data_IF_068069357675
#
_entry.id   IF_068069357675
#
_cell.length_a   1.000
_cell.length_b   1.000
_cell.length_c   1.000
_cell.angle_alpha   90.00
_cell.angle_beta   90.00
_cell.angle_gamma   90.00
#
_symmetry.space_group_name_H-M   'P 1'
#
loop_
_entity.id
_entity.type
_entity.pdbx_description
1 polymer ?
#
# COMPACT_ATOMS: atom_id res chain seq x y z
N UNK A 1 -25.28 49.15 -25.65
CA UNK A 1 -25.31 49.91 -25.05
C UNK A 1 -25.77 49.00 -23.12
N UNK A 2 -25.10 49.06 -22.17
CA UNK A 2 -24.16 48.62 -21.09
C UNK A 2 -24.05 48.53 -20.06
N UNK A 3 -23.39 46.63 -19.56
CA UNK A 3 -23.81 46.84 -18.34
C UNK A 3 -23.64 47.94 -17.19
N UNK A 4 -24.17 47.21 -16.06
CA UNK A 4 -23.82 47.29 -14.46
C UNK A 4 -24.50 46.80 -13.80
N UNK A 5 -24.40 45.94 -13.38
CA UNK A 5 -22.73 45.86 -12.25
C UNK A 5 -23.33 46.10 -10.70
N UNK A 6 -24.18 45.46 -9.58
CA UNK A 6 -23.74 45.43 -8.00
C UNK A 6 -22.89 44.70 -7.77
N UNK A 7 -22.28 44.96 -6.94
CA UNK A 7 -20.72 44.41 -6.59
C UNK A 7 -20.85 43.96 -5.27
N UNK A 8 -20.26 43.44 -4.79
CA UNK A 8 -20.22 42.30 -3.43
C UNK A 8 -19.31 43.08 -2.53
N UNK A 9 -19.54 44.69 -1.99
CA UNK A 9 -19.35 45.15 -1.56
C UNK A 9 -20.05 46.22 -0.60
N UNK A 10 -21.49 45.67 0.17
CA UNK A 10 -22.03 46.39 0.65
C UNK A 10 -23.07 45.93 2.00
N UNK A 11 -22.19 44.68 2.38
CA UNK A 11 -23.02 44.28 3.79
C UNK A 11 -22.18 44.36 5.00
N UNK A 12 -21.31 45.40 4.89
CA UNK A 12 -20.69 46.05 6.21
C UNK A 12 -21.12 47.34 6.17
N UNK A 13 -22.34 47.69 7.06
CA UNK A 13 -22.24 48.93 7.98
C UNK A 13 -23.29 48.97 8.70
N UNK A 14 -23.45 49.09 9.82
CA UNK A 14 -24.50 49.11 10.52
C UNK A 14 -25.71 48.52 11.34
N UNK A 15 -25.46 47.12 12.44
CA UNK A 15 -26.51 48.11 13.51
C UNK A 15 -25.21 47.37 14.98
N UNK A 16 -25.08 48.01 15.48
CA UNK A 16 -24.80 47.99 17.34
C UNK A 16 -25.92 48.35 18.14
N UNK A 17 -26.22 47.57 18.85
CA UNK A 17 -26.87 47.34 19.88
C UNK A 17 -28.54 47.23 19.87
N UNK A 18 -28.68 45.81 20.64
CA UNK A 18 -29.42 45.58 21.40
C UNK A 18 -30.16 44.32 21.62
N UNK A 19 -29.91 43.53 23.01
CA UNK A 19 -30.62 42.32 23.00
C UNK A 19 -31.15 41.46 22.07
N UNK A 20 -30.77 40.26 22.72
CA UNK A 20 -30.56 38.85 22.24
C UNK A 20 -31.63 38.35 21.44
N UNK A 21 -31.29 37.58 20.39
CA UNK A 21 -32.07 36.52 19.92
C UNK A 21 -31.01 36.26 19.16
N UNK A 22 -30.21 35.23 19.36
CA UNK A 22 -29.48 33.80 18.75
C UNK A 22 -30.31 33.32 17.40
N UNK A 23 -30.37 33.91 16.60
CA UNK A 23 -30.79 33.42 14.92
C UNK A 23 -29.74 31.97 14.65
N UNK A 24 -29.89 31.16 15.78
CA UNK A 24 -29.27 29.97 14.82
C UNK A 24 -29.66 29.09 13.58
N UNK A 25 -29.65 29.81 12.81
CA UNK A 25 -30.00 29.40 11.77
C UNK A 25 -29.87 27.63 11.90
N UNK A 26 -30.49 26.48 12.68
CA UNK A 26 -30.67 25.27 12.59
C UNK A 26 -30.78 25.18 11.13
N UNK A 27 -29.94 24.94 10.28
CA UNK A 27 -29.92 23.79 8.99
C UNK A 27 -29.37 22.64 9.74
N UNK A 28 -30.97 22.02 9.69
CA UNK A 28 -31.00 20.67 10.46
C UNK A 28 -29.55 19.53 10.05
N UNK A 29 -28.31 19.22 11.05
CA UNK A 29 -27.58 18.82 10.99
C UNK A 29 -27.74 17.14 9.52
N UNK A 30 -28.94 16.90 9.89
CA UNK A 30 -29.51 15.98 8.99
C UNK A 30 -29.65 16.42 7.32
N UNK A 31 -29.99 17.66 7.23
CA UNK A 31 -30.42 18.06 5.65
C UNK A 31 -29.03 18.61 5.50
N UNK A 32 -27.74 18.32 6.30
CA UNK A 32 -26.57 18.90 5.69
C UNK A 32 -25.96 17.86 5.63
N UNK A 33 -26.38 16.59 6.32
CA UNK A 33 -25.58 15.06 5.66
C UNK A 33 -26.40 14.44 4.94
N UNK A 34 -27.92 14.44 4.45
CA UNK A 34 -28.34 14.40 3.45
C UNK A 34 -28.05 14.97 1.95
N UNK A 35 -27.75 16.09 1.82
CA UNK A 35 -26.65 17.12 0.85
C UNK A 35 -25.48 16.33 0.43
N UNK A 36 -24.87 15.77 1.71
CA UNK A 36 -22.95 15.12 1.61
C UNK A 36 -23.80 14.07 0.84
N UNK A 37 -24.20 12.70 1.05
CA UNK A 37 -24.69 11.37 0.63
C UNK A 37 -25.00 11.76 -0.84
N UNK A 38 -25.62 12.65 -1.17
CA UNK A 38 -25.82 12.37 -2.76
C UNK A 38 -25.01 13.47 -3.65
N UNK A 39 -23.92 13.76 -3.14
CA UNK A 39 -22.86 14.85 -4.11
C UNK A 39 -21.47 13.50 -4.65
N UNK A 40 -21.80 13.83 -6.04
CA UNK A 40 -20.41 12.80 -6.60
C UNK A 40 -19.03 12.95 -5.64
N UNK A 41 -18.44 11.94 -5.92
CA UNK A 41 -17.14 11.68 -5.21
C UNK A 41 -15.83 11.94 -6.03
N UNK A 42 -14.96 12.44 -6.18
CA UNK A 42 -13.92 13.33 -7.31
C UNK A 42 -12.90 11.93 -6.82
N UNK A 43 -12.96 10.79 -7.63
CA UNK A 43 -11.53 10.40 -7.15
C UNK A 43 -10.43 10.42 -8.38
N UNK A 44 -9.32 10.35 -7.87
CA UNK A 44 -7.72 10.52 -8.83
C UNK A 44 -7.23 9.65 -8.45
N UNK A 45 -6.28 9.10 -9.67
CA UNK A 45 -5.32 7.99 -9.31
C UNK A 45 -3.85 8.22 -9.67
N UNK A 46 -3.71 8.40 -8.84
CA UNK A 46 -1.70 8.20 -8.48
C UNK A 46 -0.78 7.19 -8.90
N UNK A 47 -0.27 6.98 -9.82
CA UNK A 47 0.54 5.46 -10.54
C UNK A 47 -0.63 4.41 -11.58
N UNK A 48 -0.33 4.47 -13.00
CA UNK A 48 -1.16 4.18 -13.43
C UNK A 48 -0.48 2.63 -13.80
N UNK A 49 -0.34 1.89 -13.20
CA UNK A 49 0.31 0.29 -13.53
C UNK A 49 -0.95 0.17 -13.37
N UNK A 50 -0.72 -1.72 -13.58
CA UNK A 50 -1.81 -2.33 -13.71
C UNK A 50 -2.46 -3.10 -11.83
N UNK A 51 -1.97 -2.48 -11.32
CA UNK A 51 -2.52 -2.87 -9.93
C UNK A 51 -3.36 -1.08 -9.60
N UNK A 52 -2.73 0.53 -10.08
CA UNK A 52 -3.24 1.32 -10.21
C UNK A 52 -4.49 1.07 -11.08
N UNK A 53 -4.47 0.33 -12.21
CA UNK A 53 -5.91 0.48 -13.13
C UNK A 53 -6.86 -0.40 -12.76
N UNK A 54 -6.59 -1.39 -11.97
CA UNK A 54 -7.34 -2.41 -11.38
C UNK A 54 -8.10 -1.73 -9.76
N UNK A 55 -7.29 -0.88 -9.00
CA UNK A 55 -7.89 -0.03 -8.03
C UNK A 55 -9.10 0.70 -8.46
N UNK A 56 -8.59 1.51 -9.45
CA UNK A 56 -9.35 2.58 -10.58
C UNK A 56 -10.56 2.01 -10.57
N UNK A 57 -10.89 1.01 -11.12
CA UNK A 57 -12.28 0.20 -11.56
C UNK A 57 -12.82 -0.31 -10.32
N UNK A 58 -12.36 -0.93 -8.81
CA UNK A 58 -12.99 -1.34 -8.13
C UNK A 58 -13.46 -0.20 -7.26
N UNK A 59 -12.81 0.85 -6.92
CA UNK A 59 -13.16 1.88 -6.86
C UNK A 59 -14.65 2.77 -7.38
N UNK A 60 -14.31 2.56 -8.92
CA UNK A 60 -15.79 3.10 -9.72
C UNK A 60 -17.28 1.73 -9.61
N UNK A 61 -16.76 0.90 -9.05
CA UNK A 61 -17.57 -0.43 -8.87
C UNK A 61 -18.19 -0.37 -7.56
N UNK A 62 -17.50 0.57 -6.57
CA UNK A 62 -17.84 0.60 -5.34
C UNK A 62 -18.61 1.54 -5.04
N UNK A 63 -19.07 2.51 -5.80
CA UNK A 63 -19.93 3.45 -5.34
C UNK A 63 -20.46 4.25 -6.76
N UNK A 64 -21.47 4.31 -7.30
CA UNK A 64 -22.49 4.56 -8.57
C UNK A 64 -22.06 6.18 -8.18
N UNK A 65 -22.13 6.87 -7.44
CA UNK A 65 -21.75 8.17 -7.67
C UNK A 65 -20.46 8.71 -7.50
N UNK A 66 -19.20 7.87 -7.68
CA UNK A 66 -17.69 8.06 -7.23
C UNK A 66 -17.52 8.36 -9.25
N UNK A 67 -16.46 9.53 -9.54
CA UNK A 67 -16.18 9.72 -11.05
C UNK A 67 -14.96 9.87 -11.07
N UNK A 68 -14.16 9.27 -12.14
CA UNK A 68 -12.87 9.43 -11.96
C UNK A 68 -12.20 11.01 -12.81
N UNK A 69 -11.69 11.72 -12.32
CA UNK A 69 -11.48 13.04 -12.55
C UNK A 69 -10.06 13.49 -13.17
N UNK A 70 -9.32 12.84 -12.28
CA UNK A 70 -8.24 13.02 -13.38
C UNK A 70 -6.86 12.02 -12.51
N UNK A 71 -5.91 11.96 -13.69
CA UNK A 71 -4.88 10.67 -13.09
C UNK A 71 -3.52 11.28 -13.73
N UNK A 72 -2.67 10.84 -12.87
CA UNK A 72 -1.02 11.21 -12.95
C UNK A 72 0.01 9.92 -13.12
N UNK A 73 0.58 10.14 -13.56
CA UNK A 73 1.77 9.23 -13.77
C UNK A 73 3.06 9.73 -14.15
N UNK A 74 4.12 9.11 -13.67
CA UNK A 74 5.32 9.55 -14.26
C UNK A 74 5.52 9.71 -15.86
N UNK A 75 5.31 8.53 -16.58
CA UNK A 75 5.10 8.07 -17.78
C UNK A 75 3.89 8.24 -18.92
N UNK A 76 3.95 8.81 -19.44
CA UNK A 76 2.29 9.17 -20.49
C UNK A 76 2.22 7.85 -21.35
N UNK A 77 2.43 7.08 -21.47
CA UNK A 77 2.92 5.51 -21.59
C UNK A 77 1.95 4.76 -21.11
N UNK A 78 1.83 4.84 -19.52
CA UNK A 78 1.12 4.31 -18.45
C UNK A 78 0.10 4.50 -18.39
N UNK A 79 -0.31 5.92 -18.24
CA UNK A 79 -1.28 6.91 -18.11
C UNK A 79 -2.36 6.62 -19.20
N UNK A 80 -1.96 6.73 -20.34
CA UNK A 80 -3.10 6.13 -21.71
C UNK A 80 -3.40 4.90 -21.76
N UNK A 81 -2.16 4.28 -21.24
CA UNK A 81 -2.46 2.51 -21.30
C UNK A 81 -3.55 1.95 -20.20
N UNK A 82 -3.78 2.88 -19.33
CA UNK A 82 -4.66 2.55 -18.16
C UNK A 82 -5.69 3.54 -17.82
N UNK A 83 -6.03 4.63 -19.06
CA UNK A 83 -7.23 5.32 -18.90
C UNK A 83 -7.94 4.07 -20.07
N UNK A 84 -7.61 4.06 -20.79
CA UNK A 84 -7.97 2.77 -22.27
C UNK A 84 -8.38 1.90 -21.41
N UNK A 85 -7.84 1.02 -20.88
CA UNK A 85 -8.33 -0.38 -19.49
C UNK A 85 -9.20 -0.35 -18.88
N UNK A 86 -9.42 1.07 -18.19
CA UNK A 86 -9.96 1.03 -17.47
C UNK A 86 -11.82 1.50 -17.96
N UNK A 87 -11.35 1.97 -19.14
CA UNK A 87 -12.93 2.22 -20.04
C UNK A 87 -13.31 1.26 -20.27
N UNK A 88 -12.63 0.32 -21.51
CA UNK A 88 -12.67 -1.08 -22.17
C UNK A 88 -13.23 -1.55 -20.95
N UNK A 89 -13.01 -2.15 -19.63
CA UNK A 89 -13.31 -2.73 -18.95
C UNK A 89 -14.54 -2.62 -17.67
N UNK A 90 -14.76 -1.05 -18.04
CA UNK A 90 -16.04 -0.93 -17.05
C UNK A 90 -16.99 -0.51 -18.49
N UNK A 91 -16.66 -0.94 -20.19
CA UNK A 91 -18.02 -0.39 -21.27
C UNK A 91 -19.28 -1.17 -20.82
N UNK A 92 -20.11 -0.76 -21.16
CA UNK A 92 -21.56 -0.77 -20.91
C UNK A 92 -22.28 -0.52 -19.40
N UNK A 93 -21.08 -0.63 -18.25
CA UNK A 93 -21.67 -0.12 -16.89
C UNK A 93 -21.28 1.22 -17.05
N UNK A 94 -20.52 1.61 -17.67
CA UNK A 94 -19.48 3.40 -17.07
C UNK A 94 -18.86 4.06 -18.34
N UNK A 95 -19.62 5.36 -18.35
CA UNK A 95 -18.51 6.45 -19.44
C UNK A 95 -17.86 6.87 -18.89
N UNK A 96 -16.14 6.09 -18.47
CA UNK A 96 -15.34 6.60 -17.85
C UNK A 96 -14.79 7.70 -19.01
N UNK A 97 -14.66 8.96 -18.59
CA UNK A 97 -14.01 10.04 -19.60
C UNK A 97 -13.13 11.09 -18.76
N UNK A 98 -11.83 10.93 -18.57
CA UNK A 98 -10.91 11.73 -18.16
C UNK A 98 -10.39 12.87 -19.15
N UNK A 99 -10.30 14.34 -19.24
CA UNK A 99 -10.16 15.66 -19.59
C UNK A 99 -8.94 15.63 -20.22
N UNK A 100 -8.44 15.87 -21.15
CA UNK A 100 -6.54 15.52 -21.06
C UNK A 100 -5.95 16.59 -20.41
N UNK A 101 -6.80 17.62 -20.46
CA UNK A 101 -6.20 18.43 -19.10
C UNK A 101 -5.72 18.11 -17.78
N UNK A 102 -6.60 17.18 -17.14
CA UNK A 102 -6.78 16.55 -15.84
C UNK A 102 -5.50 15.14 -15.85
N UNK A 103 -5.25 14.84 -17.61
CA UNK A 103 -3.95 13.92 -17.55
C UNK A 103 -2.05 14.24 -17.31
N UNK A 104 -2.46 14.34 -16.06
CA UNK A 104 -0.60 15.08 -15.52
C UNK A 104 0.55 13.92 -15.63
N UNK A 105 1.98 14.08 -16.61
CA UNK A 105 2.82 13.19 -16.58
C UNK A 105 4.27 13.90 -15.92
N UNK A 106 4.97 13.27 -15.39
CA UNK A 106 6.25 13.32 -14.65
C UNK A 106 6.35 13.21 -13.01
N UNK A 107 7.67 13.47 -12.56
CA UNK A 107 7.83 12.89 -10.64
C UNK A 107 6.69 14.10 -9.81
N UNK A 108 6.22 15.19 -9.89
CA UNK A 108 5.25 16.09 -9.48
C UNK A 108 4.07 16.26 -10.02
N UNK A 109 3.32 15.06 -10.89
CA UNK A 109 2.26 15.31 -11.50
C UNK A 109 1.24 15.01 -10.08
N UNK A 110 1.27 14.24 -9.42
CA UNK A 110 0.45 13.93 -7.87
C UNK A 110 0.01 14.90 -7.68
N UNK A 111 0.92 16.33 -7.28
CA UNK A 111 0.24 17.17 -6.79
C UNK A 111 -1.55 17.99 -7.39
N UNK A 112 -0.78 17.89 -8.39
CA UNK A 112 -2.03 18.51 -9.41
C UNK A 112 -3.38 17.95 -9.24
N UNK A 113 -3.33 16.46 -9.08
CA UNK A 113 -4.18 15.38 -9.05
C UNK A 113 -4.75 15.45 -8.06
N UNK A 114 -4.08 15.40 -6.83
CA UNK A 114 -4.78 15.37 -5.40
C UNK A 114 -5.48 16.60 -5.14
N UNK A 115 -5.20 17.98 -5.86
CA UNK A 115 -5.99 18.62 -5.37
C UNK A 115 -7.52 18.91 -5.69
N UNK A 116 -7.47 18.08 -6.66
CA UNK A 116 -8.70 17.87 -7.32
C UNK A 116 -9.77 16.97 -7.00
N UNK A 117 -9.28 16.09 -6.23
CA UNK A 117 -10.18 15.23 -5.89
C UNK A 117 -10.27 15.36 -4.15
N UNK A 118 -11.17 14.34 -3.66
CA UNK A 118 -12.33 13.81 -2.45
C UNK A 118 -11.38 12.63 -1.83
N UNK A 119 -11.06 11.35 -3.03
CA UNK A 119 -10.48 10.42 -3.03
C UNK A 119 -9.16 10.19 -3.65
N UNK A 120 -8.14 9.56 -3.40
CA UNK A 120 -7.17 9.61 -3.99
C UNK A 120 -6.99 7.89 -3.88
N UNK A 121 -6.43 7.16 -4.50
CA UNK A 121 -5.49 6.08 -5.41
C UNK A 121 -3.97 6.12 -5.76
N UNK A 122 -3.06 5.69 -4.41
CA UNK A 122 -2.11 5.84 -4.59
C UNK A 122 -1.62 4.61 -4.78
N UNK A 123 -0.76 3.97 -5.85
CA UNK A 123 -0.12 2.82 -6.80
C UNK A 123 0.94 3.20 -7.15
N UNK A 124 1.60 3.89 -6.82
CA UNK A 124 3.54 4.48 -7.09
C UNK A 124 4.05 3.52 -6.39
N UNK A 125 5.44 3.56 -7.09
CA UNK A 125 6.28 2.47 -6.35
C UNK A 125 6.23 2.66 -4.82
N UNK A 126 6.63 1.64 -4.16
CA UNK A 126 6.73 2.53 -2.77
C UNK A 126 7.18 3.41 -1.93
N UNK A 127 8.26 3.47 -2.82
CA UNK A 127 9.48 4.93 -2.63
C UNK A 127 8.68 6.04 -2.22
N UNK A 128 7.93 6.26 -3.34
CA UNK A 128 6.75 7.79 -3.21
C UNK A 128 5.71 8.09 -2.48
N UNK A 129 5.26 7.36 -1.74
CA UNK A 129 4.29 6.53 -1.14
C UNK A 129 4.32 7.85 0.14
N UNK A 130 4.94 7.61 0.75
CA UNK A 130 4.98 8.18 1.98
C UNK A 130 5.00 10.05 1.71
N UNK A 131 5.41 10.37 0.73
CA UNK A 131 4.91 11.79 0.19
C UNK A 131 3.87 12.12 -0.51
N UNK A 132 3.76 11.24 -1.23
CA UNK A 132 2.36 11.25 -1.93
C UNK A 132 0.53 11.42 -1.06
N UNK A 133 1.22 9.88 0.32
CA UNK A 133 0.12 10.04 1.68
C UNK A 133 0.08 11.60 2.37
N UNK A 134 1.41 12.25 2.71
CA UNK A 134 0.99 13.15 3.12
C UNK A 134 0.63 14.16 2.61
N UNK A 135 0.71 14.25 1.73
CA UNK A 135 0.43 15.91 0.55
C UNK A 135 -0.93 15.42 0.11
N UNK A 136 -1.87 14.29 0.25
CA UNK A 136 -3.38 14.03 0.19
C UNK A 136 -3.89 14.08 1.75
N UNK A 137 -3.36 13.81 2.35
CA UNK A 137 -3.73 13.61 4.63
C UNK A 137 -3.69 15.53 4.71
N UNK A 138 -2.54 16.24 4.24
CA UNK A 138 -2.58 17.31 4.10
C UNK A 138 -3.38 18.34 3.72
N UNK A 139 -4.44 17.95 2.16
CA UNK A 139 -4.94 18.61 1.70
C UNK A 139 -6.44 17.72 1.85
N UNK A 140 -6.84 17.28 2.82
CA UNK A 140 -8.01 16.64 3.75
C UNK A 140 -8.55 15.68 2.62
N UNK A 141 -8.10 14.49 2.07
CA UNK A 141 -8.22 13.77 1.11
C UNK A 141 -8.99 12.29 2.02
N UNK A 142 -9.43 11.44 1.69
CA UNK A 142 -9.62 10.14 1.65
C UNK A 142 -8.69 9.37 0.46
N UNK A 143 -7.78 8.18 1.29
CA UNK A 143 -7.12 7.83 0.61
C UNK A 143 -7.29 6.32 0.60
N UNK A 144 -7.28 5.79 -1.02
CA UNK A 144 -6.72 4.01 -0.66
C UNK A 144 -5.33 3.95 -1.01
N UNK A 145 -4.19 3.08 -1.01
CA UNK A 145 -2.60 3.16 -1.09
C UNK A 145 -2.31 1.75 -1.13
N UNK A 146 -2.11 1.41 -1.99
CA UNK A 146 -1.16 0.03 -2.60
C UNK A 146 -0.08 0.03 -0.94
N UNK A 147 -0.06 -1.05 -0.55
CA UNK A 147 0.76 -1.79 0.20
C UNK A 147 2.16 -1.91 -0.68
N UNK A 148 3.86 -1.90 -0.63
CA UNK A 148 3.92 -1.87 1.18
C UNK A 148 3.94 -0.56 1.03
N UNK A 149 4.16 0.55 2.48
CA UNK A 149 3.75 1.67 2.52
C UNK A 149 4.70 2.38 2.39
N UNK A 150 6.15 2.15 2.51
CA UNK A 150 7.50 3.11 2.66
C UNK A 150 8.73 1.33 1.85
N UNK A 151 9.58 2.44 1.82
CA UNK A 151 10.71 1.19 1.84
C UNK A 151 11.90 1.45 2.89
N UNK A 152 11.50 2.52 3.43
CA UNK A 152 12.80 2.68 4.57
C UNK A 152 12.03 3.12 5.85
N UNK A 153 12.87 3.04 6.84
CA UNK A 153 12.70 3.65 8.61
C UNK A 153 11.94 4.77 8.11
N UNK A 154 12.52 6.00 7.82
CA UNK A 154 12.41 7.28 7.50
C UNK A 154 10.96 7.63 7.39
N UNK A 155 10.50 6.40 5.68
CA UNK A 155 9.15 6.58 5.47
C UNK A 155 8.18 6.17 5.81
N UNK A 156 8.50 4.62 7.00
CA UNK A 156 7.43 4.44 7.53
C UNK A 156 7.10 5.28 8.85
N UNK A 157 8.39 6.39 9.52
CA UNK A 157 7.70 7.29 10.27
C UNK A 157 7.13 8.33 9.98
N UNK A 158 7.41 8.38 8.78
CA UNK A 158 6.75 9.68 8.03
C UNK A 158 5.18 9.95 7.52
N UNK A 159 4.98 7.69 7.38
CA UNK A 159 3.16 7.66 7.03
C UNK A 159 2.65 7.53 8.58
N UNK A 160 3.85 7.25 9.44
CA UNK A 160 3.01 7.13 10.76
C UNK A 160 2.40 8.60 11.23
N UNK A 161 3.22 9.54 11.31
CA UNK A 161 2.84 10.81 11.07
C UNK A 161 1.60 11.35 10.94
N UNK A 162 1.72 10.77 9.37
CA UNK A 162 0.50 11.28 8.71
C UNK A 162 -0.45 10.35 8.89
N UNK A 163 -0.69 9.28 9.59
CA UNK A 163 -1.56 8.79 9.90
C UNK A 163 -2.27 8.84 11.49
N UNK A 164 -1.60 9.57 12.39
CA UNK A 164 -1.83 10.49 13.04
C UNK A 164 -2.85 11.42 12.68
N UNK A 165 -2.42 12.05 11.75
CA UNK A 165 -3.19 13.72 11.59
C UNK A 165 -4.39 13.05 10.58
N UNK A 166 -4.22 11.62 9.97
CA UNK A 166 -5.69 11.54 9.40
C UNK A 166 -6.57 10.76 9.93
N UNK A 167 -5.80 10.06 10.96
CA UNK A 167 -7.16 10.51 12.53
C UNK A 167 -7.89 11.32 13.31
N UNK A 168 -6.94 12.45 13.39
CA UNK A 168 -7.78 13.57 13.59
C UNK A 168 -8.35 14.09 13.11
N UNK A 169 -8.15 14.33 11.51
CA UNK A 169 -9.30 14.96 10.67
C UNK A 169 -10.71 13.54 9.99
N UNK A 170 -10.30 12.83 10.98
CA UNK A 170 -11.51 11.98 10.76
C UNK A 170 -11.35 11.42 9.19
N UNK A 171 -9.87 10.92 8.29
CA UNK A 171 -9.93 11.01 7.08
C UNK A 171 -9.94 9.68 6.83
N UNK A 172 -10.83 8.92 6.01
CA UNK A 172 -10.78 7.11 5.62
C UNK A 172 -9.42 6.78 5.24
N UNK A 173 -8.95 6.08 5.50
CA UNK A 173 -7.54 5.23 4.79
C UNK A 173 -7.46 4.07 4.64
N UNK A 174 -7.39 3.35 3.53
CA UNK A 174 -7.34 2.29 3.32
C UNK A 174 -6.27 1.30 2.47
N UNK A 175 -5.32 0.76 3.40
CA UNK A 175 -3.84 0.12 2.77
C UNK A 175 -4.29 -1.21 1.97
N UNK A 176 -3.56 -1.34 0.48
CA UNK A 176 -3.91 -2.41 -0.09
C UNK A 176 -3.56 -4.12 0.51
N UNK A 177 -3.72 -4.51 1.90
CA UNK A 177 -3.53 -5.35 2.24
C UNK A 177 -4.64 -6.35 2.29
N UNK A 178 -5.16 -6.78 1.59
CA UNK A 178 -6.40 -7.55 0.72
C UNK A 178 -6.38 -8.36 1.43
N UNK A 179 -5.89 -9.46 1.97
CA UNK A 179 -5.86 -10.15 2.63
C UNK A 179 -6.95 -10.45 4.21
N UNK A 180 -6.91 -9.18 4.83
CA UNK A 180 -7.55 -8.59 5.59
C UNK A 180 -9.29 -8.18 5.55
N UNK A 181 -9.36 -7.94 4.15
CA UNK A 181 -10.72 -8.13 3.75
C UNK A 181 -11.13 -9.28 3.07
N UNK A 182 -10.51 -10.59 3.25
CA UNK A 182 -10.59 -11.68 2.48
C UNK A 182 -11.57 -12.49 3.07
N UNK A 183 -12.52 -13.08 3.20
CA UNK A 183 -13.95 -13.62 4.45
C UNK A 183 -12.71 -15.29 4.57
N UNK A 184 -12.07 -15.69 3.63
CA UNK A 184 -11.62 -16.97 4.26
C UNK A 184 -10.52 -16.98 5.49
N UNK A 185 -9.89 -15.82 5.54
CA UNK A 185 -8.84 -15.02 6.33
C UNK A 185 -9.22 -14.34 7.69
N UNK A 186 -10.86 -13.71 7.61
CA UNK A 186 -11.27 -13.30 8.83
C UNK A 186 -11.74 -14.29 9.42
N UNK A 187 -12.66 -14.77 8.68
CA UNK A 187 -12.82 -16.46 9.22
C UNK A 187 -12.37 -17.34 10.36
N UNK A 188 -11.15 -17.41 9.52
CA UNK A 188 -10.24 -18.46 10.34
C UNK A 188 -9.59 -17.24 11.78
N UNK A 189 -9.26 -15.91 11.79
CA UNK A 189 -9.05 -15.07 12.44
C UNK A 189 -10.05 -15.15 13.75
N UNK A 190 -11.16 -15.24 13.58
CA UNK A 190 -12.59 -15.23 14.45
C UNK A 190 -12.25 -16.44 15.19
N UNK A 191 -11.52 -17.43 14.50
CA UNK A 191 -11.59 -19.03 15.40
C UNK A 191 -10.27 -18.88 16.14
N UNK A 192 -9.21 -18.01 15.82
CA UNK A 192 -8.42 -17.88 16.27
C UNK A 192 -8.44 -17.20 17.80
N UNK A 193 -8.89 -16.39 17.01
CA UNK A 193 -9.76 -14.95 18.52
C UNK A 193 -10.44 -16.15 19.38
N UNK A 194 -11.19 -16.98 19.17
CA UNK A 194 -12.49 -17.25 20.10
C UNK A 194 -11.49 -18.51 21.02
N UNK A 195 -10.25 -18.60 20.55
CA UNK A 195 -9.25 -19.88 21.44
C UNK A 195 -9.48 -21.23 21.00
N UNK A 196 -9.42 -21.07 19.51
CA UNK A 196 -9.67 -23.13 19.13
C UNK A 196 -8.50 -23.41 18.94
N UNK A 197 -7.60 -22.68 18.53
CA UNK A 197 -6.45 -22.82 17.88
C UNK A 197 -5.20 -22.64 18.93
N UNK A 198 -5.46 -22.30 20.06
CA UNK A 198 -4.77 -21.87 21.30
C UNK A 198 -3.95 -20.83 21.01
N UNK A 199 -2.57 -21.33 21.09
CA UNK A 199 -1.95 -19.79 21.50
C UNK A 199 -1.07 -20.20 19.95
N UNK A 200 -0.63 -19.72 19.22
CA UNK A 200 0.46 -19.92 18.04
C UNK A 200 1.83 -19.67 18.87
N UNK A 201 2.59 -20.52 18.40
CA UNK A 201 3.66 -20.83 18.55
C UNK A 201 4.50 -20.89 17.95
N UNK A 202 4.33 -21.39 16.71
CA UNK A 202 5.39 -21.28 15.05
C UNK A 202 5.10 -20.97 14.01
N UNK A 203 5.53 -20.99 12.86
CA UNK A 203 4.97 -20.83 11.78
C UNK A 203 5.81 -20.49 10.71
N UNK A 204 5.27 -20.94 9.24
CA UNK A 204 5.62 -20.43 8.39
C UNK A 204 4.96 -19.51 7.22
N UNK A 205 5.92 -18.81 6.77
CA UNK A 205 4.80 -18.34 5.29
C UNK A 205 5.69 -17.71 4.39
N UNK A 206 5.32 -17.91 3.31
CA UNK A 206 5.84 -18.40 1.94
C UNK A 206 4.99 -17.04 1.21
N UNK A 207 6.60 -16.70 0.40
CA UNK A 207 6.20 -15.67 -0.89
C UNK A 207 7.01 -16.75 -2.07
N UNK A 208 7.11 -17.88 -2.81
CA UNK A 208 8.37 -18.46 -3.96
C UNK A 208 7.87 -18.19 -5.06
N UNK A 209 7.85 -17.43 -5.46
CA UNK A 209 7.43 -17.70 -7.04
C UNK A 209 8.62 -17.79 -8.34
N UNK A 210 9.00 -17.60 -9.58
CA UNK A 210 9.40 -17.15 -10.48
C UNK A 210 9.92 -15.96 -10.68
N UNK A 211 9.69 -15.12 -10.06
CA UNK A 211 9.97 -13.88 -10.16
C UNK A 211 8.61 -12.87 -11.14
N UNK A 212 9.31 -11.56 -11.60
CA UNK A 212 8.63 -10.85 -12.05
C UNK A 212 9.62 -9.92 -13.54
N UNK A 213 8.54 -9.58 -14.61
CA UNK A 213 8.86 -8.88 -15.37
C UNK A 213 10.68 -8.36 -15.41
N UNK A 214 10.84 -8.17 -16.53
CA UNK A 214 12.48 -7.74 -16.67
C UNK A 214 12.32 -6.38 -17.83
N UNK A 215 12.91 -5.39 -17.79
CA UNK A 215 12.91 -4.52 -19.10
C UNK A 215 14.48 -4.32 -19.21
N UNK A 216 14.69 -4.93 -20.40
CA UNK A 216 15.95 -4.96 -20.73
C UNK A 216 16.26 -2.98 -21.00
N UNK A 217 17.63 -2.95 -21.04
CA UNK A 217 18.13 -1.27 -21.22
C UNK A 217 17.63 -1.41 -22.77
N UNK A 218 17.34 -0.28 -22.84
CA UNK A 218 17.43 0.56 -24.35
C UNK A 218 18.43 1.90 -24.41
N UNK A 219 19.48 1.62 -25.80
CA UNK A 219 20.15 2.60 -25.88
C UNK A 219 20.16 4.06 -25.79
N UNK A 220 20.57 4.81 -24.65
CA UNK A 220 20.48 6.37 -24.84
C UNK A 220 19.78 6.19 -23.59
N UNK A 221 19.01 5.53 -23.14
CA UNK A 221 17.97 5.82 -21.98
C UNK A 221 18.95 6.25 -20.59
N UNK A 222 18.56 7.44 -19.81
CA UNK A 222 18.95 7.44 -18.64
C UNK A 222 18.95 6.37 -17.45
N UNK A 223 19.11 6.32 -16.19
CA UNK A 223 19.24 5.90 -15.37
C UNK A 223 18.45 5.99 -15.00
N UNK A 224 17.74 7.22 -14.41
CA UNK A 224 16.69 7.46 -13.99
C UNK A 224 15.80 6.74 -14.66
N UNK A 225 15.33 6.65 -15.78
CA UNK A 225 14.36 6.08 -16.83
C UNK A 225 14.47 4.78 -16.49
N UNK A 226 15.97 4.72 -16.94
CA UNK A 226 15.71 2.60 -16.37
C UNK A 226 15.57 2.11 -15.15
N UNK A 227 15.72 2.89 -14.16
CA UNK A 227 15.42 2.49 -12.75
C UNK A 227 13.67 2.49 -12.75
N UNK A 228 13.33 3.61 -13.26
CA UNK A 228 12.42 3.86 -12.58
C UNK A 228 10.72 2.79 -13.67
N UNK A 229 11.83 2.64 -15.09
CA UNK A 229 11.09 1.53 -15.46
C UNK A 229 10.94 0.15 -15.14
N UNK A 230 12.16 -0.13 -14.45
CA UNK A 230 12.38 -1.30 -13.65
C UNK A 230 12.11 -1.47 -12.24
N UNK A 231 11.73 -0.61 -11.99
CA UNK A 231 11.48 0.06 -10.47
C UNK A 231 11.43 -0.93 -9.34
N UNK A 232 11.10 -2.52 -9.83
CA UNK A 232 10.70 -3.50 -8.98
C UNK A 232 12.25 -3.74 -8.21
N UNK A 233 13.36 -3.40 -9.28
CA UNK A 233 14.45 -4.24 -8.81
C UNK A 233 15.49 -3.00 -8.06
N UNK A 234 15.25 -1.84 -7.58
CA UNK A 234 15.88 -1.19 -6.68
C UNK A 234 15.48 -0.78 -5.51
N UNK A 235 16.37 -0.93 -4.72
CA UNK A 235 15.41 -0.80 -2.70
C UNK A 235 14.50 0.50 -3.00
N UNK A 236 15.49 1.90 -3.33
CA UNK A 236 14.79 3.52 -3.13
C UNK A 236 13.09 3.48 -4.00
N UNK A 237 12.67 2.17 -4.76
CA UNK A 237 11.99 2.68 -5.51
C UNK A 237 10.56 1.34 -4.73
N UNK A 238 11.24 -0.26 -4.72
CA UNK A 238 10.73 -1.12 -4.23
C UNK A 238 10.65 -1.55 -2.52
N UNK A 239 12.00 -1.34 -2.52
CA UNK A 239 12.38 -2.26 -1.12
C UNK A 239 13.02 -3.44 -0.75
N UNK A 240 13.02 -4.12 -2.31
CA UNK A 240 13.40 -5.76 -2.22
C UNK A 240 12.07 -6.91 -2.25
N UNK A 241 11.95 -7.84 -2.84
CA UNK A 241 10.68 -8.86 -2.91
C UNK A 241 10.10 -9.24 -1.59
N UNK A 242 10.89 -8.99 -0.53
CA UNK A 242 10.26 -9.20 0.77
C UNK A 242 9.80 -8.31 1.54
N UNK A 243 9.97 -7.03 0.60
CA UNK A 243 9.21 -5.74 1.33
C UNK A 243 8.05 -5.82 0.25
N UNK A 244 7.54 -5.59 -1.08
CA UNK A 244 7.09 -5.49 -2.12
C UNK A 244 5.96 -6.75 -2.27
N UNK A 245 5.98 -7.99 -1.85
CA UNK A 245 4.99 -9.09 -2.28
C UNK A 245 4.86 -9.95 -1.20
N UNK A 246 6.33 -10.37 -0.41
CA UNK A 246 6.30 -11.11 0.78
C UNK A 246 5.40 -10.12 1.90
N UNK A 247 5.26 -9.22 2.15
CA UNK A 247 4.83 -7.93 2.77
C UNK A 247 3.31 -8.97 3.36
N UNK A 248 2.59 -9.20 2.47
CA UNK A 248 1.13 -9.96 2.99
C UNK A 248 1.48 -10.98 4.13
N UNK A 249 2.12 -11.99 3.48
CA UNK A 249 2.40 -12.97 4.46
C UNK A 249 2.83 -12.74 6.11
N UNK A 250 3.48 -11.70 5.45
CA UNK A 250 4.55 -11.21 6.49
C UNK A 250 3.45 -10.69 7.53
N UNK A 251 2.48 -9.98 7.13
CA UNK A 251 1.24 -9.12 7.67
C UNK A 251 0.48 -10.03 8.16
N UNK A 252 -0.48 -11.10 7.71
CA UNK A 252 -1.09 -12.33 8.37
C UNK A 252 -0.36 -12.97 9.47
N UNK A 253 1.02 -13.42 9.45
CA UNK A 253 1.72 -13.75 10.74
C UNK A 253 1.50 -12.60 11.56
N UNK A 254 1.60 -11.26 11.62
CA UNK A 254 1.59 -10.28 12.37
C UNK A 254 -0.17 -9.66 13.01
N UNK A 255 -0.92 -10.17 11.68
CA UNK A 255 -2.34 -10.27 12.06
C UNK A 255 -3.10 -11.58 12.87
N UNK A 256 -2.47 -12.05 12.63
CA UNK A 256 -3.12 -14.01 13.34
C UNK A 256 -2.54 -14.16 14.74
N UNK A 257 -0.93 -13.44 15.24
CA UNK A 257 -0.76 -13.69 16.50
C UNK A 257 -1.02 -12.63 17.48
N UNK A 258 -1.15 -10.96 16.72
CA UNK A 258 -1.73 -10.34 17.14
C UNK A 258 -1.00 -9.06 18.12
N UNK A 259 0.38 -9.20 17.34
CA UNK A 259 1.82 -8.21 17.65
C UNK A 259 2.55 -8.46 16.44
N UNK A 260 3.42 -7.63 17.00
CA UNK A 260 4.90 -7.26 15.93
C UNK A 260 6.30 -8.25 16.64
N UNK A 261 6.71 -8.42 15.60
CA UNK A 261 8.06 -9.02 16.50
C UNK A 261 9.08 -7.99 16.95
N UNK A 262 9.51 -8.30 17.64
CA UNK A 262 10.80 -7.95 18.54
C UNK A 262 11.95 -7.85 17.68
N UNK A 263 12.32 -9.09 17.38
CA UNK A 263 13.90 -9.36 16.29
C UNK A 263 13.31 -9.83 15.07
N UNK A 264 14.64 -9.43 14.10
CA UNK A 264 14.55 -10.98 13.22
C UNK A 264 16.03 -10.69 12.86
N UNK A 265 15.96 -12.21 12.65
CA UNK A 265 17.67 -12.46 11.95
C UNK A 265 16.92 -13.97 10.98
N UNK A 266 18.36 -13.41 9.77
CA UNK A 266 17.70 -14.30 8.82
C UNK A 266 19.40 -14.39 7.46
N UNK A 267 19.38 -14.98 6.30
CA UNK A 267 20.14 -14.98 5.49
C UNK A 267 19.30 -15.06 4.10
N UNK A 268 20.02 -14.07 2.86
CA UNK A 268 19.47 -14.15 1.55
C UNK A 268 20.87 -13.72 0.56
N UNK A 269 20.56 -13.60 -0.48
CA UNK A 269 21.25 -13.58 -1.55
C UNK A 269 20.59 -13.48 -2.84
N UNK A 270 21.61 -13.53 -3.84
CA UNK A 270 21.20 -13.56 -5.64
C UNK A 270 22.13 -14.89 -6.21
N UNK A 271 20.96 -15.82 -6.52
CA UNK A 271 21.45 -16.69 -7.81
C UNK A 271 21.70 -16.09 -8.58
N UNK A 272 19.97 -15.68 -9.09
CA UNK A 272 19.73 -15.47 -10.98
C UNK A 272 19.22 -14.22 -10.76
N UNK A 273 19.67 -13.03 -10.15
CA UNK A 273 19.31 -11.86 -10.75
C UNK A 273 20.89 -11.32 -11.00
N UNK A 274 21.72 -12.11 -11.51
CA UNK A 274 23.23 -11.57 -11.57
C UNK A 274 23.48 -10.83 -13.18
N UNK A 275 22.57 -10.84 -13.99
CA UNK A 275 22.51 -9.97 -14.86
C UNK A 275 22.67 -8.01 -15.17
N UNK A 276 23.32 -7.27 -15.93
CA UNK A 276 23.12 -5.58 -16.00
C UNK A 276 21.70 -5.55 -16.38
N UNK A 277 20.65 -6.42 -16.18
CA UNK A 277 19.24 -5.89 -16.76
C UNK A 277 18.70 -6.18 -14.92
N UNK A 278 19.61 -6.61 -13.78
CA UNK A 278 18.85 -6.51 -12.60
C UNK A 278 19.51 -5.17 -11.67
N UNK A 279 18.69 -4.79 -11.12
CA UNK A 279 19.47 -4.01 -9.83
C UNK A 279 20.17 -4.31 -8.73
N UNK A 280 20.04 -4.17 -7.20
CA UNK A 280 20.58 -4.17 -5.96
C UNK A 280 20.00 -5.43 -5.69
N UNK A 281 18.85 -5.83 -5.50
CA UNK A 281 18.46 -6.54 -4.28
C UNK A 281 18.49 -7.55 -4.58
N UNK A 282 18.19 -8.91 -3.78
CA UNK A 282 18.59 -10.06 -3.73
C UNK A 282 16.96 -11.00 -4.15
N UNK A 283 17.47 -12.02 -4.36
CA UNK A 283 16.34 -12.65 -4.98
C UNK A 283 15.52 -14.14 -4.44
N UNK A 284 16.47 -13.96 -3.04
CA UNK A 284 15.76 -14.92 -2.03
C UNK A 284 16.22 -14.37 -0.80
N UNK A 285 15.09 -14.24 0.42
CA UNK A 285 15.27 -14.42 1.54
C UNK A 285 14.73 -15.43 2.81
N UNK A 286 15.38 -16.10 3.54
CA UNK A 286 15.37 -16.57 4.68
C UNK A 286 14.99 -15.51 5.96
N UNK A 287 13.58 -15.65 6.61
CA UNK A 287 14.11 -14.48 7.73
C UNK A 287 13.37 -15.73 9.48
N UNK A 288 14.03 -15.44 10.29
CA UNK A 288 13.07 -15.77 11.62
C UNK A 288 12.98 -14.62 12.72
N UNK A 289 11.78 -14.29 12.58
CA UNK A 289 10.52 -13.31 13.43
C UNK A 289 10.47 -13.74 14.53
N UNK A 290 11.08 -13.29 15.93
CA UNK A 290 10.74 -13.56 17.09
C UNK A 290 10.01 -12.66 17.07
N UNK A 291 8.73 -13.07 18.26
CA UNK A 291 7.49 -12.15 18.32
C UNK A 291 7.80 -12.12 20.12
N UNK A 292 7.16 -10.62 21.07
CA UNK A 292 7.09 -10.94 22.23
C UNK A 292 6.52 -11.63 22.62
N UNK A 293 5.75 -12.81 22.17
CA UNK A 293 4.91 -13.93 23.00
C UNK A 293 5.89 -15.25 22.92
N UNK A 294 6.71 -15.02 22.61
CA UNK A 294 7.69 -16.79 22.12
C UNK A 294 7.28 -16.73 20.78
N UNK A 295 7.20 -16.64 20.10
CA UNK A 295 6.04 -17.74 19.06
C UNK A 295 7.37 -17.05 17.85
N UNK A 296 7.81 -18.03 17.40
CA UNK A 296 8.92 -17.85 15.85
C UNK A 296 7.86 -18.14 14.73
N UNK A 297 8.34 -17.41 13.58
CA UNK A 297 8.10 -17.64 12.41
C UNK A 297 8.70 -17.92 11.86
N UNK A 298 9.08 -18.72 10.41
CA UNK A 298 9.92 -18.25 9.67
C UNK A 298 9.36 -18.11 8.00
N UNK A 299 10.06 -17.02 7.58
CA UNK A 299 9.72 -16.30 6.73
C UNK A 299 10.57 -16.70 5.70
N UNK A 300 9.88 -17.23 4.41
CA UNK A 300 10.90 -17.38 3.48
C UNK A 300 10.15 -16.90 2.05
N UNK A 301 10.89 -15.81 1.26
CA UNK A 301 10.56 -15.57 -0.23
C UNK A 301 11.74 -15.94 -1.05
N UNK A 302 11.07 -16.08 -2.66
CA UNK A 302 11.82 -16.43 -3.51
C UNK A 302 11.62 -16.23 -4.74
N UNK A 303 12.37 -15.57 -5.83
CA UNK A 303 12.25 -15.63 -7.59
C UNK A 303 13.17 -16.34 -7.86
N UNK A 304 12.78 -17.24 -8.56
CA UNK A 304 13.67 -18.51 -9.34
C UNK A 304 12.76 -19.13 -9.90
N UNK A 305 12.95 -18.91 -11.46
CA UNK A 305 12.54 -19.92 -12.50
C UNK A 305 12.59 -21.41 -12.72
N UNK A 306 11.50 -22.42 -12.73
CA UNK A 306 12.00 -23.75 -12.59
C UNK A 306 12.01 -24.26 -10.98
N UNK A 307 11.41 -23.47 -10.21
CA UNK A 307 11.84 -24.07 -8.88
C UNK A 307 10.22 -24.47 -8.12
N UNK A 308 9.69 -24.53 -7.13
CA UNK A 308 8.35 -24.86 -6.49
C UNK A 308 7.71 -23.70 -5.91
N UNK A 309 6.52 -23.45 -6.91
CA UNK A 309 5.49 -22.00 -6.40
C UNK A 309 5.07 -22.79 -5.15
N UNK A 310 5.06 -21.44 -4.00
CA UNK A 310 4.67 -21.84 -2.90
C UNK A 310 3.88 -20.47 -2.58
N UNK A 311 2.87 -19.78 -2.31
CA UNK A 311 2.14 -18.35 -1.89
C UNK A 311 1.56 -18.89 -0.34
N UNK A 312 1.85 -19.16 0.70
CA UNK A 312 1.02 -19.82 1.50
C UNK A 312 1.50 -19.42 3.18
N UNK A 313 0.75 -19.71 4.43
CA UNK A 313 0.96 -19.52 5.39
C UNK A 313 0.61 -21.24 5.97
N UNK A 314 1.07 -21.12 7.26
CA UNK A 314 1.24 -22.40 8.16
C UNK A 314 1.27 -22.10 9.81
N UNK A 315 0.33 -21.73 10.60
CA UNK A 315 0.74 -21.80 12.22
C UNK A 315 0.76 -23.11 13.18
N UNK A 316 1.21 -23.33 14.09
CA UNK A 316 0.92 -24.17 14.93
C UNK A 316 0.46 -23.35 16.04
N UNK A 317 -0.40 -23.68 16.35
CA UNK A 317 -0.97 -23.28 17.57
C UNK A 317 -1.10 -24.76 18.54
N UNK A 318 -1.50 -24.52 20.20
CA UNK A 318 -1.27 -24.87 20.81
C UNK A 318 -2.39 -26.26 21.15
N UNK A 319 -3.00 -26.14 20.40
CA UNK A 319 -4.41 -27.18 19.99
C UNK A 319 -4.73 -27.50 18.70
N UNK A 320 -4.54 -26.93 18.03
CA UNK A 320 -4.44 -26.93 16.72
C UNK A 320 -3.74 -26.60 15.28
N UNK A 321 -3.56 -26.17 14.31
CA UNK A 321 -2.98 -25.88 13.56
C UNK A 321 -4.06 -25.22 12.28
N UNK A 322 -2.87 -23.89 11.75
CA UNK A 322 -3.63 -23.17 10.69
C UNK A 322 -2.51 -23.15 9.31
N UNK A 323 -3.62 -23.67 8.28
CA UNK A 323 -3.09 -23.56 6.86
C UNK A 323 -3.82 -22.37 6.19
N UNK A 324 -2.86 -21.41 5.19
CA UNK A 324 -4.07 -20.69 4.12
C UNK A 324 -2.64 -20.03 3.18
N UNK A 325 -4.02 -20.51 1.84
CA UNK A 325 -3.15 -20.58 0.57
C UNK A 325 -4.49 -19.87 -0.26
N UNK A 326 -4.07 -18.86 -0.78
CA UNK A 326 -5.04 -18.09 -1.34
C UNK A 326 -6.65 -18.06 -1.00
N UNK A 327 -7.80 -18.55 -1.72
CA UNK A 327 -9.23 -18.74 -1.32
C UNK A 327 -8.71 -20.19 -0.07
N UNK A 328 -7.99 -20.80 -0.08
CA UNK A 328 -7.88 -22.06 0.95
C UNK A 328 -7.61 -21.85 2.25
N UNK A 329 -8.45 -21.84 3.29
CA UNK A 329 -8.00 -21.69 4.81
C UNK A 329 -8.65 -23.22 5.49
N UNK A 330 -7.68 -23.73 6.17
CA UNK A 330 -8.23 -24.95 6.79
C UNK A 330 -7.43 -25.04 8.17
N UNK A 331 -8.45 -25.48 9.45
CA UNK A 331 -7.74 -25.61 10.76
C UNK A 331 -7.89 -27.42 11.04
N UNK A 332 -6.67 -27.96 11.65
CA UNK A 332 -6.37 -29.24 11.62
C UNK A 332 -5.81 -29.24 12.88
N UNK A 333 -7.04 -30.56 13.82
CA UNK A 333 -6.54 -30.47 14.95
C UNK A 333 -5.03 -31.44 15.15
N UNK A 334 -4.60 -31.61 16.42
CA UNK A 334 -3.25 -32.47 16.30
C UNK A 334 -3.25 -34.05 16.06
N UNK A 335 -5.01 -34.69 15.92
CA UNK A 335 -4.97 -35.98 15.52
C UNK A 335 -4.87 -35.76 14.31
N UNK A 336 -4.85 -34.68 13.63
CA UNK A 336 -5.40 -34.51 11.83
C UNK A 336 -6.55 -34.93 11.45
N UNK A 337 -7.66 -33.73 12.28
CA UNK A 337 -9.41 -33.82 11.91
C UNK A 337 -9.02 -32.78 11.65
N UNK A 338 -10.19 -32.58 10.73
CA UNK A 338 -10.27 -30.87 10.50
C UNK A 338 -11.51 -30.26 10.98
N UNK A 339 -10.90 -29.09 11.69
CA UNK A 339 -11.64 -28.54 12.40
C UNK A 339 -12.68 -27.53 11.90
N UNK A 340 -12.40 -26.77 10.29
CA UNK A 340 -12.53 -25.99 9.93
C UNK A 340 -12.04 -26.28 8.43
N UNK A 341 -13.01 -26.04 7.33
CA UNK A 341 -12.61 -25.50 6.08
C UNK A 341 -13.18 -24.38 5.61
N UNK A 342 -12.93 -23.19 4.72
CA UNK A 342 -13.83 -22.02 4.06
C UNK A 342 -13.84 -23.23 3.07
N UNK A 343 -15.22 -22.59 2.64
CA UNK A 343 -15.74 -22.88 1.52
C UNK A 343 -16.03 -21.14 0.37
N UNK A 344 -14.95 -21.49 -1.04
CA UNK A 344 -15.02 -19.82 -1.57
C UNK A 344 -15.62 -19.74 -2.57
N UNK A 345 -16.95 -20.62 -2.70
CA UNK A 345 -17.95 -20.75 -3.90
C UNK A 345 -18.59 -19.42 -4.16
N UNK A 346 -18.96 -18.61 -2.74
CA UNK A 346 -19.63 -17.44 -2.92
C UNK A 346 -19.06 -16.16 -2.56
N UNK A 347 -17.52 -16.34 -2.40
CA UNK A 347 -16.69 -15.20 -2.05
C UNK A 347 -16.46 -14.09 -2.77
N UNK A 348 -16.74 -12.91 -2.45
CA UNK A 348 -16.64 -11.58 -3.17
C UNK A 348 -15.07 -11.17 -3.14
N UNK A 349 -14.53 -11.04 -4.10
CA UNK A 349 -13.01 -10.15 -4.93
C UNK A 349 -12.77 -9.44 -3.03
N UNK A 350 -11.63 -9.70 -2.47
CA UNK A 350 -11.07 -8.76 -1.77
C UNK A 350 -10.31 -7.71 -2.01
N UNK A 351 -10.14 -7.16 -3.07
CA UNK A 351 -10.06 -6.23 -3.87
C UNK A 351 -11.09 -5.71 -3.88
N UNK A 352 -12.11 -5.97 -4.37
CA UNK A 352 -13.30 -5.44 -4.24
C UNK A 352 -14.22 -4.65 -2.96
N UNK A 353 -13.97 -5.92 -1.96
CA UNK A 353 -14.24 -5.24 -0.85
C UNK A 353 -13.61 -4.42 -0.11
N UNK A 354 -12.24 -4.30 -0.59
CA UNK A 354 -11.48 -2.92 0.09
C UNK A 354 -12.14 -1.89 -0.11
N UNK A 355 -12.59 -1.99 -1.53
CA UNK A 355 -13.29 -0.49 -1.45
C UNK A 355 -14.39 0.10 -1.58
N UNK A 356 -15.13 -1.19 -1.31
CA UNK A 356 -16.64 -1.27 -0.98
C UNK A 356 -16.92 -0.86 0.50
N UNK A 357 -15.64 -1.11 1.55
CA UNK A 357 -15.92 -0.72 2.48
C UNK A 357 -15.23 0.76 2.87
N UNK A 358 -14.16 1.44 2.25
CA UNK A 358 -13.86 2.56 1.90
C UNK A 358 -14.62 3.71 1.75
N UNK A 359 -16.09 3.54 0.61
CA UNK A 359 -16.94 4.14 -0.01
C UNK A 359 -17.51 4.36 1.18
N UNK A 360 -17.93 2.61 1.56
CA UNK A 360 -19.34 2.75 2.51
C UNK A 360 -18.53 3.87 3.76
N UNK A 361 -17.94 3.70 4.04
CA UNK A 361 -17.43 4.58 5.39
C UNK A 361 -17.64 5.98 4.83
N UNK A 362 -17.03 6.31 3.62
CA UNK A 362 -16.75 7.90 3.75
C UNK A 362 -18.30 8.31 3.83
N UNK A 363 -19.17 7.52 2.67
CA UNK A 363 -20.82 7.83 2.90
C UNK A 363 -21.77 7.69 4.61
N UNK A 364 -20.75 7.06 5.08
CA UNK A 364 -21.72 6.89 6.41
C UNK A 364 -21.10 7.57 7.64
N UNK A 365 -20.20 8.33 7.42
CA UNK A 365 -19.39 8.88 8.15
C UNK A 365 -18.35 8.18 8.95
N UNK A 366 -18.35 7.05 8.69
CA UNK A 366 -17.26 6.08 9.42
C UNK A 366 -15.87 6.77 9.36
N UNK A 367 -14.81 6.08 9.86
CA UNK A 367 -13.43 6.22 10.00
C UNK A 367 -12.97 4.82 9.87
N UNK A 368 -12.23 4.75 8.56
CA UNK A 368 -10.75 3.69 8.51
C UNK A 368 -10.09 3.92 8.50
N UNK A 369 -8.88 3.45 9.50
CA UNK A 369 -7.97 4.23 9.26
C UNK A 369 -6.61 2.93 9.63
N UNK A 370 -6.43 2.23 8.21
CA UNK A 370 -5.07 1.20 8.40
C UNK A 370 -3.64 1.51 8.27
N UNK A 371 -3.48 2.94 8.08
CA UNK A 371 -2.09 3.25 7.81
C UNK A 371 -1.28 2.71 8.96
N UNK A 372 -1.31 2.66 10.26
CA UNK A 372 -0.76 2.81 11.09
C UNK A 372 -0.15 0.75 11.32
N UNK A 373 -1.38 0.36 11.37
CA UNK A 373 -0.96 -1.38 11.18
C UNK A 373 -0.41 -1.68 9.74
N UNK A 374 -0.52 -0.88 8.62
CA UNK A 374 -0.08 -1.07 7.49
C UNK A 374 1.40 -0.53 7.29
N UNK A 375 1.84 0.55 7.87
CA UNK A 375 3.22 0.95 8.53
C UNK A 375 4.10 0.00 8.99
N UNK A 376 3.51 -0.57 10.08
CA UNK A 376 3.73 -1.59 11.18
C UNK A 376 4.76 -2.72 10.75
N UNK A 377 3.44 -3.17 9.53
CA UNK A 377 3.59 -4.45 8.72
C UNK A 377 4.95 -4.10 7.12
N UNK A 378 5.13 -3.26 6.76
CA UNK A 378 5.94 -2.41 6.36
C UNK A 378 7.22 -2.43 6.93
N UNK A 379 7.14 -2.11 8.07
CA UNK A 379 8.33 -1.97 9.05
C UNK A 379 8.92 -3.55 9.27
N UNK A 380 8.01 -4.47 9.79
CA UNK A 380 8.51 -6.01 9.61
C UNK A 380 9.16 -6.33 8.50
N UNK A 381 8.68 -6.08 7.39
CA UNK A 381 9.42 -6.68 6.27
C UNK A 381 10.55 -5.81 5.80
N UNK A 382 11.01 -4.59 5.98
CA UNK A 382 11.98 -4.17 6.18
C UNK A 382 13.28 -4.46 6.79
N UNK A 383 12.22 -4.93 8.43
CA UNK A 383 13.62 -5.73 9.46
C UNK A 383 14.00 -6.94 8.96
N UNK A 384 13.41 -7.54 8.20
CA UNK A 384 13.60 -8.95 8.06
C UNK A 384 14.42 -8.47 6.49
N UNK A 385 14.53 -7.61 5.91
CA UNK A 385 15.32 -6.69 5.06
C UNK A 385 16.74 -6.75 5.53
N UNK A 386 16.48 -5.82 6.31
CA UNK A 386 17.69 -5.50 6.52
C UNK A 386 18.51 -6.78 7.56
N UNK A 387 18.05 -7.85 8.62
CA UNK A 387 18.47 -9.28 8.91
C UNK A 387 19.51 -9.66 7.99
N UNK A 388 18.47 -10.14 6.83
CA UNK A 388 19.48 -10.61 5.35
C UNK A 388 20.49 -9.91 5.08
N UNK A 389 20.40 -8.98 4.84
CA UNK A 389 21.87 -7.63 3.90
C UNK A 389 22.79 -7.61 5.11
N UNK A 390 22.53 -7.65 6.33
CA UNK A 390 23.65 -7.47 7.23
C UNK A 390 23.70 -8.48 7.73
N UNK A 391 23.32 -9.58 8.05
CA UNK A 391 23.69 -11.01 8.75
C UNK A 391 23.53 -10.20 10.51
N UNK A 392 23.26 -10.30 10.28
CA UNK A 392 23.05 -9.87 12.04
C UNK A 392 21.61 -10.27 12.23
N UNK A 393 21.20 -10.02 13.81
CA UNK A 393 20.02 -9.88 14.40
C UNK A 393 19.92 -8.20 14.29
N UNK A 394 18.31 -8.00 14.07
CA UNK A 394 17.71 -6.70 13.99
C UNK A 394 16.95 -6.55 14.82
N UNK A 395 16.67 -5.76 15.78
CA UNK A 395 15.88 -5.60 16.60
C UNK A 395 14.94 -4.66 16.22
N UNK A 396 13.53 -4.64 16.74
CA UNK A 396 12.31 -3.39 15.74
C UNK A 396 12.65 -2.22 16.29
N UNK A 397 13.52 -1.90 17.06
CA UNK A 397 13.68 -0.35 17.77
C UNK A 397 15.14 -0.12 17.06
N UNK A 398 15.84 -1.38 16.40
CA UNK A 398 16.77 -0.44 15.50
C UNK A 398 16.47 -0.56 14.35
N UNK A 399 15.40 -0.99 14.00
CA UNK A 399 14.93 -1.05 12.49
C UNK A 399 13.93 0.41 12.42
N UNK A 400 13.24 0.39 13.14
CA UNK A 400 12.49 2.15 13.62
C UNK A 400 13.30 3.30 13.35
N UNK A 401 14.53 2.72 14.29
CA UNK A 401 15.60 4.07 14.40
C UNK A 401 16.62 4.21 13.05
N UNK A 402 16.68 3.25 12.80
CA UNK A 402 17.16 3.50 11.06
C UNK A 402 17.28 4.63 10.67
N UNK A 403 19.09 5.28 10.70
CA UNK A 403 18.64 6.81 9.84
C UNK A 403 19.25 6.46 8.51
N UNK A 404 18.97 5.49 7.69
CA UNK A 404 18.83 5.13 6.70
C UNK A 404 18.15 5.89 5.64
N UNK A 405 18.33 6.69 4.53
CA UNK A 405 16.96 7.45 3.74
C UNK A 405 17.41 7.23 2.20
N UNK A 406 16.77 6.40 1.78
CA UNK A 406 16.51 5.44 0.14
C UNK A 406 16.00 6.51 -0.53
N UNK A 407 15.27 7.18 -0.46
CA UNK A 407 14.32 7.66 -1.31
C UNK A 407 14.81 9.41 -1.21
N UNK A 408 15.52 9.91 -2.84
CA UNK A 408 15.83 11.68 -2.56
C UNK A 408 14.51 12.41 -1.96
N UNK A 409 14.96 13.30 -1.56
CA UNK A 409 13.59 14.35 -2.11
C UNK A 409 13.69 15.34 -3.02
N UNK A 410 12.70 15.88 -3.79
CA UNK A 410 12.55 16.45 -4.85
C UNK A 410 13.26 16.13 -6.10
N UNK A 411 12.87 14.79 -6.62
CA UNK A 411 13.12 13.58 -7.64
C UNK A 411 12.58 14.62 -9.21
N UNK A 412 13.17 14.22 -10.13
CA UNK A 412 13.03 14.85 -11.29
C UNK A 412 14.05 13.93 -12.95
N UNK A 413 13.39 13.57 -13.96
CA UNK A 413 14.25 13.25 -14.53
C UNK A 413 15.76 13.66 -15.17
N UNK A 414 16.12 14.38 -14.57
CA UNK A 414 17.63 15.17 -14.69
C UNK A 414 18.02 15.35 -13.36
N UNK A 415 17.54 14.29 -12.31
CA UNK A 415 17.99 14.05 -10.84
C UNK A 415 18.94 12.50 -11.12
N UNK A 416 20.08 12.24 -10.23
CA UNK A 416 20.85 11.21 -10.26
C UNK A 416 19.88 10.35 -9.44
N UNK A 417 20.09 9.34 -9.77
CA UNK A 417 18.86 8.24 -9.13
C UNK A 417 20.23 7.52 -7.68
N UNK A 418 19.03 7.53 -6.62
CA UNK A 418 20.48 6.95 -5.80
C UNK A 418 21.62 5.84 -5.41
N UNK A 419 21.45 5.01 -6.67
CA UNK A 419 22.13 3.40 -6.93
C UNK A 419 22.79 3.94 -8.21
N UNK A 420 24.03 3.53 -8.64
CA UNK A 420 24.20 3.43 -10.07
C UNK A 420 25.37 2.44 -10.21
N UNK A 421 25.23 1.67 -11.42
CA UNK A 421 25.89 0.51 -11.98
C UNK A 421 27.45 0.74 -11.96
N UNK A 422 28.29 0.16 -11.59
CA UNK A 422 29.73 0.38 -12.25
C UNK A 422 29.69 0.04 -13.94
N UNK A 423 31.12 0.41 -14.24
CA UNK A 423 31.69 0.70 -15.23
C UNK A 423 31.85 -0.44 -15.96
N UNK A 424 31.15 -1.55 -15.58
CA UNK A 424 30.30 -3.27 -16.36
C UNK A 424 28.83 -3.14 -16.34
N UNK A 425 28.74 -2.15 -16.05
CA UNK A 425 26.84 -1.87 -15.84
C UNK A 425 26.35 -2.94 -14.74
N UNK A 426 26.91 -3.42 -13.48
CA UNK A 426 26.58 -4.08 -12.63
C UNK A 426 26.18 -3.21 -11.13
N UNK A 427 25.26 -3.13 -10.85
CA UNK A 427 24.93 -2.81 -9.17
C UNK A 427 25.62 -3.45 -7.83
N UNK A 428 26.21 -2.16 -6.94
CA UNK A 428 26.34 -3.12 -5.68
C UNK A 428 25.23 -3.60 -5.52
N UNK A 429 25.65 -4.75 -5.07
CA UNK A 429 24.55 -5.70 -4.06
C UNK A 429 25.06 -5.72 -2.35
N UNK A 430 23.79 -6.02 -1.44
CA UNK A 430 24.02 -6.28 -0.01
C UNK A 430 25.54 -7.50 -0.04
N UNK A 431 26.36 -7.20 0.84
CA UNK A 431 26.74 -8.78 0.98
C UNK A 431 27.05 -8.76 2.70
N UNK A 432 26.66 -9.99 3.08
CA UNK A 432 26.17 -10.37 4.56
C UNK A 432 27.21 -10.56 5.10
N UNK A 433 27.44 -9.96 6.83
CA UNK A 433 28.92 -9.39 7.28
C UNK A 433 29.22 -8.32 7.07
N UNK A 434 28.87 -7.93 5.68
CA UNK A 434 29.67 -6.58 5.40
C UNK A 434 28.98 -5.39 5.54
N UNK A 435 27.51 -5.13 5.05
CA UNK A 435 26.44 -4.39 4.84
C UNK A 435 26.07 -3.62 6.23
N UNK A 436 26.34 -2.35 6.15
CA UNK A 436 25.78 -1.86 6.99
C UNK A 436 24.70 -1.13 7.09
N UNK A 437 23.49 -1.04 8.24
CA UNK A 437 22.23 -0.32 7.71
C UNK A 437 21.71 0.06 9.14
N UNK A 438 22.51 -0.07 10.32
CA UNK A 438 22.27 0.30 11.55
C UNK A 438 23.48 0.98 12.17
#
# INVERSE_FOLDING_TARGET
>A
MSKKQFSRRSFVKSTALTGGVLLSSTFSLEAMANSSNNKKLKLVLVGCGGRGTGAAVQALRADKDVELVAMADAFEDRLESSLKAISEELDGERNVKVKEKNRHVGFNSYQKVIDMADVVILATPPGFRPLHFKYAIDNDKHVFMEKPVATDANGVRQVLESAKVAKKKKLNVVVGLQRRYQKSYNSTLKLINNGNIGKIVSGQVYWNSAGVWVRKRVKGQTEMEYQMRNWYYFNWLCGDHILEQHIHNIDVANWFIGEYPNSASGMGGREVRNGIDHGEIFDHHFVEFKYPSGAIISSQCRHQPGTKYDVSEAFQGTKANVVTSGDYCKIIDHNGNDMFKHDPSNDISPYQIEHDRLFESIRSGGVINNAEYGAKSTLTAIMGRMATYTGKEITWEQALNSQQVLVPNDLSWNSTPPTLPDSNGRYSIPKPGQTKLI
#
